data_IF_899085717006
#
_entry.id   IF_899085717006
#
_cell.length_a   1.000
_cell.length_b   1.000
_cell.length_c   1.000
_cell.angle_alpha   90.00
_cell.angle_beta   90.00
_cell.angle_gamma   90.00
#
_symmetry.space_group_name_H-M   'P 1'
#
loop_
_entity.id
_entity.type
_entity.pdbx_description
1 polymer ?
#
# COMPACT_ATOMS: atom_id res chain seq x y z
N UNK A 1 1.95 13.09 -10.67
CA UNK A 1 1.08 11.43 -10.54
C UNK A 1 2.38 10.73 -10.16
N UNK A 2 2.87 10.85 -8.70
CA UNK A 2 4.11 10.14 -8.74
C UNK A 2 3.65 8.54 -8.41
N UNK A 3 5.52 7.69 -8.39
CA UNK A 3 4.69 6.22 -7.82
C UNK A 3 5.08 6.51 -6.59
N UNK A 4 4.72 6.20 -5.67
CA UNK A 4 4.76 5.94 -4.23
C UNK A 4 5.01 4.44 -3.68
N UNK A 5 5.71 4.44 -2.79
CA UNK A 5 6.37 2.92 -2.43
C UNK A 5 5.56 2.49 -0.96
N UNK A 6 4.92 1.73 -0.56
CA UNK A 6 4.51 1.08 0.49
C UNK A 6 5.33 0.03 1.45
N UNK A 7 5.95 -0.48 2.45
CA UNK A 7 6.54 -1.14 2.94
C UNK A 7 5.89 -1.16 4.04
N UNK A 8 5.80 -2.67 4.24
CA UNK A 8 4.67 -3.39 5.36
C UNK A 8 5.41 -4.64 6.20
N UNK A 9 5.31 -4.85 7.67
CA UNK A 9 6.38 -5.93 7.79
C UNK A 9 5.18 -6.81 8.90
N UNK A 10 5.04 -7.88 8.79
CA UNK A 10 3.96 -8.74 9.79
C UNK A 10 4.64 -10.02 10.63
N UNK A 11 4.38 -9.70 11.76
CA UNK A 11 4.50 -10.88 12.94
C UNK A 11 4.07 -12.36 12.51
N UNK A 12 3.60 -12.57 11.82
CA UNK A 12 3.17 -13.47 10.94
C UNK A 12 2.44 -13.51 9.35
N UNK A 13 2.85 -14.80 8.91
CA UNK A 13 2.60 -14.69 7.82
C UNK A 13 1.29 -14.11 6.93
N UNK A 14 0.90 -13.24 6.14
CA UNK A 14 -0.39 -12.37 5.90
C UNK A 14 -1.18 -13.90 5.15
N UNK A 15 -2.19 -13.47 5.68
CA UNK A 15 -3.36 -14.09 4.40
C UNK A 15 -4.21 -12.86 3.29
N UNK A 16 -3.25 -13.80 2.17
CA UNK A 16 -3.58 -13.07 0.88
C UNK A 16 -5.21 -12.90 0.65
N UNK A 17 -6.15 -13.77 1.32
CA UNK A 17 -7.07 -13.65 0.81
C UNK A 17 -8.12 -12.55 1.29
N UNK A 18 -7.63 -12.59 2.99
CA UNK A 18 -8.06 -11.46 3.76
C UNK A 18 -7.25 -9.85 3.60
N UNK A 19 -6.12 -9.87 2.88
CA UNK A 19 -5.83 -8.78 2.27
C UNK A 19 -6.26 -8.26 1.07
N UNK A 20 -6.85 -9.10 0.45
CA UNK A 20 -7.94 -8.84 -0.71
C UNK A 20 -9.26 -8.20 -0.29
N UNK A 21 -9.56 -8.10 0.54
CA UNK A 21 -10.77 -8.20 1.27
C UNK A 21 -10.55 -7.26 1.85
N UNK A 22 -9.49 -6.79 2.60
CA UNK A 22 -9.54 -5.52 3.25
C UNK A 22 -9.17 -4.66 2.07
N UNK A 23 -8.35 -4.86 1.34
CA UNK A 23 -8.07 -3.86 -0.04
C UNK A 23 -9.47 -3.25 -0.73
N UNK A 24 -10.54 -4.63 -0.82
CA UNK A 24 -11.82 -3.93 -1.01
C UNK A 24 -12.81 -2.93 -0.24
N UNK A 25 -12.86 -3.72 0.99
CA UNK A 25 -13.40 -2.78 2.03
C UNK A 25 -12.62 -1.15 1.96
N UNK A 26 -11.17 -0.78 2.02
CA UNK A 26 -11.09 0.69 2.15
C UNK A 26 -10.51 1.25 0.66
N UNK A 27 -11.05 0.59 -0.40
CA UNK A 27 -10.60 1.05 -1.34
C UNK A 27 -11.73 2.74 -1.60
N UNK A 28 -12.30 2.87 -1.19
CA UNK A 28 -12.91 4.29 -1.00
C UNK A 28 -11.80 4.84 -0.27
N UNK A 29 -11.23 5.21 0.50
CA UNK A 29 -9.94 5.71 0.83
C UNK A 29 -8.85 5.88 0.16
N UNK A 30 -8.84 5.64 -0.42
CA UNK A 30 -7.75 5.58 -1.77
C UNK A 30 -7.86 6.45 -2.76
N UNK A 31 -9.49 6.50 -2.81
CA UNK A 31 -9.91 6.81 -4.36
C UNK A 31 -10.34 8.29 -3.53
N UNK A 32 -10.84 8.90 -2.21
CA UNK A 32 -10.59 9.83 -2.16
C UNK A 32 -9.46 10.80 -2.18
N UNK A 33 -8.49 10.07 -1.70
CA UNK A 33 -7.01 10.84 -2.07
C UNK A 33 -6.31 10.71 -3.73
N UNK A 34 -6.66 10.50 -4.37
CA UNK A 34 -6.54 10.08 -5.26
C UNK A 34 -5.46 9.06 -5.79
N UNK A 35 -5.08 8.13 -5.16
CA UNK A 35 -4.03 7.44 -4.77
C UNK A 35 -4.89 6.13 -5.35
N UNK A 36 -3.92 5.35 -6.82
CA UNK A 36 -4.74 4.11 -7.39
C UNK A 36 -3.33 3.16 -6.95
N UNK A 37 -3.87 1.84 -6.53
CA UNK A 37 -2.92 0.43 -6.42
C UNK A 37 -2.62 0.00 -7.81
N UNK A 38 -1.20 0.02 -8.08
CA UNK A 38 -0.48 -0.50 -9.07
C UNK A 38 -0.27 -2.12 -8.74
N UNK A 39 0.06 -2.42 -7.89
CA UNK A 39 0.52 -4.13 -7.74
C UNK A 39 1.20 -4.01 -6.55
N UNK A 40 0.97 -5.46 -5.72
CA UNK A 40 1.36 -5.61 -4.48
C UNK A 40 2.44 -6.87 -4.62
N UNK A 41 3.23 -7.02 -3.89
CA UNK A 41 4.46 -8.20 -4.30
C UNK A 41 4.57 -8.54 -2.47
N UNK A 42 4.23 -9.75 -2.12
CA UNK A 42 4.64 -10.30 -0.94
C UNK A 42 6.03 -11.34 -0.90
N UNK A 43 6.66 -11.53 0.44
CA UNK A 43 7.85 -11.93 0.23
C UNK A 43 7.11 -13.53 -0.16
N UNK A 44 8.35 -14.14 -0.09
CA UNK A 44 7.87 -16.11 0.03
C UNK A 44 7.50 -16.50 1.47
N UNK A 45 7.91 -15.62 1.98
CA UNK A 45 7.81 -16.05 4.14
C UNK A 45 6.44 -15.41 4.32
N UNK A 46 5.75 -14.70 3.52
CA UNK A 46 4.69 -13.89 4.12
C UNK A 46 4.66 -12.57 4.82
N UNK A 47 5.98 -12.40 5.33
CA UNK A 47 6.04 -11.66 6.09
C UNK A 47 6.32 -9.63 6.04
N UNK A 48 6.80 -9.93 4.63
CA UNK A 48 7.01 -8.50 4.11
C UNK A 48 5.93 -8.50 2.80
N UNK A 49 5.64 -7.34 2.97
CA UNK A 49 4.90 -6.71 1.95
C UNK A 49 4.85 -5.09 1.28
N UNK A 50 5.61 -5.34 -0.24
CA UNK A 50 5.55 -3.88 -0.86
C UNK A 50 4.40 -3.92 -1.56
N UNK A 51 3.38 -2.15 -1.77
CA UNK A 51 2.89 -2.10 -2.27
C UNK A 51 2.83 -0.92 -3.12
N UNK A 52 2.75 -0.83 -4.77
CA UNK A 52 2.79 0.29 -5.46
C UNK A 52 1.63 0.90 -5.40
N UNK A 53 1.97 2.30 -5.99
CA UNK A 53 0.75 3.56 -6.03
C UNK A 53 1.28 4.19 -7.00
N UNK A 54 0.35 4.64 -7.78
CA UNK A 54 0.01 5.77 -8.01
C UNK A 54 -0.60 7.12 -7.04
N UNK A 55 -0.37 8.08 -6.94
CA UNK A 55 -0.42 9.16 -5.75
C UNK A 55 -0.12 10.43 -6.20
N UNK A 56 -0.72 11.51 -5.98
CA UNK A 56 -0.46 12.90 -5.92
C UNK A 56 1.49 13.14 -5.03
N UNK A 57 1.41 12.78 -4.32
CA UNK A 57 2.87 12.46 -3.24
C UNK A 57 2.59 11.44 -2.15
N UNK A 58 3.89 11.21 -1.10
CA UNK A 58 3.57 9.96 -0.37
C UNK A 58 2.54 10.29 0.55
N UNK A 59 2.24 11.25 1.05
CA UNK A 59 1.85 11.91 2.17
C UNK A 59 -0.16 11.71 1.98
N UNK A 60 -0.51 11.81 0.88
CA UNK A 60 -1.46 11.39 0.47
C UNK A 60 -1.95 9.99 0.82
N UNK A 61 -0.78 9.33 0.10
CA UNK A 61 -0.64 7.72 0.41
C UNK A 61 -0.56 6.96 2.29
N UNK A 62 0.19 8.25 2.73
CA UNK A 62 0.05 7.59 4.32
C UNK A 62 -1.21 8.08 4.84
N UNK A 63 -1.97 8.88 4.61
CA UNK A 63 -3.25 9.08 5.05
C UNK A 63 -4.33 8.78 4.13
N UNK A 64 -4.30 8.34 3.46
CA UNK A 64 -5.14 6.96 2.64
C UNK A 64 -5.39 5.96 3.74
N UNK A 65 -3.89 5.57 4.21
CA UNK A 65 -3.21 4.45 4.86
C UNK A 65 -3.64 4.27 6.40
N UNK A 66 -3.65 5.86 6.81
CA UNK A 66 -4.59 6.09 8.51
C UNK A 66 -5.44 6.02 8.40
N UNK A 67 -6.18 6.43 7.34
CA UNK A 67 -8.03 6.61 7.43
C UNK A 67 -8.47 5.10 7.71
N UNK A 68 -7.77 4.60 6.47
CA UNK A 68 -8.28 2.69 6.28
C UNK A 68 -7.81 2.04 7.46
N UNK A 69 -6.72 2.15 8.88
CA UNK A 69 -6.69 1.48 9.78
C UNK A 69 -5.30 0.43 9.32
N UNK A 70 -5.02 0.83 7.93
CA UNK A 70 -3.60 -0.56 7.81
C UNK A 70 -2.35 0.29 8.06
N UNK A 71 -1.58 -0.74 8.49
CA UNK A 71 -0.19 -0.64 9.61
C UNK A 71 1.13 -0.48 8.10
N UNK A 72 1.71 0.37 8.10
CA UNK A 72 2.72 0.75 7.46
C UNK A 72 4.13 0.38 8.15
N UNK A 73 5.55 0.29 7.34
CA UNK A 73 6.95 0.67 8.31
C UNK A 73 7.65 2.19 7.67
N UNK A 74 6.98 2.24 6.43
CA UNK A 74 7.66 3.26 5.44
C UNK A 74 7.20 3.73 3.93
N UNK A 75 6.57 4.80 4.24
CA UNK A 75 6.10 5.34 2.54
C UNK A 75 7.23 6.00 2.08
N UNK A 76 7.66 6.46 0.91
CA UNK A 76 8.21 6.85 0.10
C UNK A 76 8.26 7.35 -1.06
N UNK A 77 8.43 8.16 -1.95
CA UNK A 77 8.31 8.77 -3.45
C UNK A 77 9.21 7.87 -4.39
N UNK A 78 9.52 6.92 -5.41
CA UNK A 78 9.99 6.29 -5.81
C UNK A 78 9.91 6.64 -8.05
N UNK A 79 10.82 6.77 -8.28
CA UNK A 79 11.34 7.12 -9.56
C UNK A 79 11.31 5.34 -9.85
N UNK A 80 10.52 5.21 -11.42
CA UNK A 80 10.98 4.08 -12.05
C UNK A 80 12.28 4.03 -13.21
N UNK A 81 12.98 3.24 -13.00
CA UNK A 81 14.20 3.26 -13.91
C UNK A 81 13.83 2.37 -15.17
N UNK A 82 13.89 3.21 -16.31
CA UNK A 82 13.79 1.92 -17.27
C UNK A 82 15.55 2.09 -17.99
#
# INVERSE_FOLDING_TARGET
MERVIVEREFDVPVDLGELVERAKRNALCYELRHVKHVRTVVSNDGRRMICEYDAPDAESVREANDLAGVPYVRVWTARRIE
#
